data_IF_073346844410
#
_entry.id   IF_073346844410
#
_cell.length_a   1.000
_cell.length_b   1.000
_cell.length_c   1.000
_cell.angle_alpha   90.00
_cell.angle_beta   90.00
_cell.angle_gamma   90.00
#
_symmetry.space_group_name_H-M   'P 1'
#
loop_
_entity.id
_entity.type
_entity.pdbx_description
1 polymer ?
#
# COMPACT_ATOMS: atom_id res chain seq x y z
N UNK A 1 -27.18 2.92 -16.02
CA UNK A 1 -26.31 2.25 -15.87
C UNK A 1 -24.91 2.54 -15.43
N UNK A 2 -24.53 3.65 -14.83
CA UNK A 2 -23.38 3.85 -13.75
C UNK A 2 -24.03 3.16 -12.23
N UNK A 3 -24.98 3.55 -12.05
CA UNK A 3 -25.79 2.88 -10.72
C UNK A 3 -25.61 1.29 -10.52
N UNK A 4 -25.75 0.53 -12.02
CA UNK A 4 -25.98 -0.92 -11.67
C UNK A 4 -24.54 -1.37 -11.60
N UNK A 5 -23.46 -0.58 -12.07
CA UNK A 5 -21.74 -1.04 -12.62
C UNK A 5 -21.68 -1.26 -10.63
N UNK A 6 -22.15 0.11 -10.04
CA UNK A 6 -21.73 0.58 -8.76
C UNK A 6 -22.23 -0.84 -7.68
N UNK A 7 -23.30 -1.14 -7.67
CA UNK A 7 -24.17 -2.09 -7.63
C UNK A 7 -23.51 -3.26 -7.32
N UNK A 8 -23.11 -3.54 -8.54
CA UNK A 8 -22.13 -4.90 -9.39
C UNK A 8 -20.59 -5.18 -8.43
N UNK A 9 -19.89 -4.05 -8.46
CA UNK A 9 -18.78 -3.86 -8.22
C UNK A 9 -18.66 -3.92 -6.77
N UNK A 10 -19.94 -3.76 -5.64
CA UNK A 10 -19.76 -3.98 -4.44
C UNK A 10 -19.97 -5.12 -4.22
N UNK A 11 -21.33 -5.99 -4.71
CA UNK A 11 -21.50 -7.42 -4.63
C UNK A 11 -20.39 -8.48 -4.58
N UNK A 12 -19.31 -7.71 -5.65
CA UNK A 12 -18.24 -8.82 -5.84
C UNK A 12 -17.33 -8.93 -4.68
N UNK A 13 -17.52 -7.50 -3.71
CA UNK A 13 -16.66 -7.11 -2.28
C UNK A 13 -16.61 -7.93 -1.54
N UNK A 14 -18.24 -8.39 -1.34
CA UNK A 14 -19.02 -8.90 0.06
C UNK A 14 -18.51 -10.66 -0.37
N UNK A 15 -18.04 -11.19 -1.28
CA UNK A 15 -18.03 -12.78 -0.87
C UNK A 15 -16.22 -12.87 -0.97
N UNK A 16 -15.48 -12.30 -0.62
CA UNK A 16 -14.22 -12.53 -0.37
C UNK A 16 -13.76 -12.46 0.83
N UNK A 17 -13.94 -12.98 1.92
CA UNK A 17 -13.26 -13.14 3.06
C UNK A 17 -12.18 -12.85 2.96
N UNK A 18 -11.30 -11.74 3.09
CA UNK A 18 -10.25 -11.49 3.38
C UNK A 18 -9.11 -11.65 4.69
N UNK A 19 -8.79 -12.72 4.86
CA UNK A 19 -7.99 -13.51 6.37
C UNK A 19 -6.67 -13.62 6.29
N UNK A 20 -5.72 -12.97 7.32
CA UNK A 20 -4.38 -13.90 7.26
C UNK A 20 -3.42 -12.50 7.44
N UNK A 21 -3.43 -11.70 6.13
CA UNK A 21 -2.09 -10.66 5.40
C UNK A 21 -2.14 -9.52 6.38
N UNK A 22 -1.55 -9.19 7.72
CA UNK A 22 -1.54 -7.59 7.89
C UNK A 22 0.07 -7.24 7.57
N UNK A 23 0.16 -5.42 8.16
CA UNK A 23 0.80 -4.77 7.73
C UNK A 23 1.41 -4.00 9.16
N UNK A 24 2.60 -3.82 9.37
CA UNK A 24 2.83 -2.65 10.54
C UNK A 24 3.70 -1.79 10.57
N UNK A 25 3.26 -0.25 10.35
CA UNK A 25 4.21 0.70 10.44
C UNK A 25 4.31 1.17 11.19
N UNK A 26 5.45 1.98 12.08
CA UNK A 26 5.45 2.79 12.93
C UNK A 26 4.87 4.08 12.66
N UNK A 27 3.77 4.48 13.43
CA UNK A 27 3.51 6.30 13.46
C UNK A 27 4.58 7.18 13.67
N UNK A 28 4.50 8.04 13.05
CA UNK A 28 5.41 9.18 13.50
C UNK A 28 5.74 10.04 12.21
N UNK A 29 5.47 11.50 13.15
CA UNK A 29 5.39 12.62 12.32
C UNK A 29 6.57 12.85 12.47
N UNK A 30 7.44 13.03 11.46
CA UNK A 30 8.82 13.19 11.72
C UNK A 30 9.43 14.74 10.28
N UNK A 31 9.84 15.24 11.22
CA UNK A 31 10.21 16.45 10.51
C UNK A 31 11.57 16.30 9.60
N UNK A 32 11.98 16.15 8.45
CA UNK A 32 13.45 16.24 7.91
C UNK A 32 13.83 17.56 6.99
N UNK A 33 14.76 17.57 7.09
CA UNK A 33 15.61 18.51 6.41
C UNK A 33 15.30 18.19 4.63
N UNK A 34 15.28 19.38 3.85
CA UNK A 34 14.91 19.15 2.38
C UNK A 34 16.78 18.50 2.14
N UNK A 35 16.68 17.67 0.98
CA UNK A 35 18.00 17.00 0.48
C UNK A 35 18.21 15.61 1.44
N UNK A 36 17.55 15.90 2.62
CA UNK A 36 17.94 14.37 3.60
C UNK A 36 17.46 12.91 2.90
N UNK A 37 18.35 12.12 2.53
CA UNK A 37 18.32 10.71 2.49
C UNK A 37 17.27 9.61 3.56
N UNK A 38 16.29 9.58 3.24
CA UNK A 38 15.42 9.02 4.31
C UNK A 38 14.61 7.62 3.95
N UNK A 39 14.31 6.63 4.86
CA UNK A 39 13.48 5.43 4.65
C UNK A 39 12.70 5.01 5.30
N UNK A 40 11.77 4.61 4.95
CA UNK A 40 10.33 4.38 5.83
C UNK A 40 10.41 2.78 6.02
N UNK A 41 10.51 2.37 6.95
CA UNK A 41 10.57 0.64 7.05
C UNK A 41 8.53 0.16 7.45
N UNK A 42 8.36 -0.73 6.95
CA UNK A 42 7.14 -1.76 7.40
C UNK A 42 7.12 -3.04 7.65
N UNK A 43 7.00 -3.32 8.68
CA UNK A 43 6.78 -4.95 8.50
C UNK A 43 5.53 -5.40 8.63
N UNK A 44 5.72 -6.76 7.97
CA UNK A 44 4.60 -7.16 7.04
C UNK A 44 4.15 -9.18 7.86
N UNK A 45 2.88 -9.74 7.76
CA UNK A 45 3.34 -10.81 8.19
C UNK A 45 2.20 -11.60 7.11
N UNK A 46 2.47 -12.54 6.45
CA UNK A 46 1.59 -13.36 5.55
C UNK A 46 2.20 -14.75 5.82
N UNK A 47 1.20 -15.72 5.29
CA UNK A 47 1.03 -17.03 5.34
C UNK A 47 1.50 -17.59 4.02
N UNK A 48 1.49 -16.54 2.96
CA UNK A 48 1.76 -17.10 1.69
C UNK A 48 2.98 -16.95 1.26
N UNK A 49 3.54 -17.65 0.33
CA UNK A 49 5.02 -17.63 -0.20
C UNK A 49 4.94 -16.75 -1.29
N UNK A 50 3.85 -17.05 -2.09
CA UNK A 50 3.47 -15.95 -3.22
C UNK A 50 2.94 -14.98 -2.43
N UNK A 51 3.40 -13.31 -2.83
CA UNK A 51 2.77 -12.04 -2.02
C UNK A 51 3.10 -11.15 -2.80
N UNK A 52 2.35 -9.61 -3.04
CA UNK A 52 2.85 -8.30 -3.57
C UNK A 52 3.23 -7.60 -1.91
N UNK A 53 4.18 -6.64 -2.32
CA UNK A 53 4.66 -5.70 -1.52
C UNK A 53 4.05 -4.28 -2.22
N UNK A 54 3.30 -3.35 -1.54
CA UNK A 54 3.16 -1.81 -2.25
C UNK A 54 3.54 -0.88 -1.43
N UNK A 55 3.45 0.12 -1.95
CA UNK A 55 3.73 1.62 -1.59
C UNK A 55 2.98 2.57 -2.07
N UNK A 56 2.35 3.05 -1.29
CA UNK A 56 1.45 4.66 -1.57
C UNK A 56 1.97 5.69 -0.74
N UNK A 57 1.82 6.44 -1.74
CA UNK A 57 1.64 8.29 -1.11
C UNK A 57 0.20 8.62 -0.87
N UNK A 58 0.13 9.38 0.23
CA UNK A 58 -1.64 10.46 0.55
C UNK A 58 -1.27 11.74 0.62
N UNK A 59 -1.34 12.30 0.02
CA UNK A 59 -1.33 13.87 0.37
C UNK A 59 -2.64 14.37 1.07
N UNK A 60 -2.44 15.09 2.01
CA UNK A 60 -3.41 15.70 2.92
C UNK A 60 -4.42 15.93 2.24
N UNK A 61 -5.86 15.02 2.63
CA UNK A 61 -7.17 15.08 1.89
C UNK A 61 -7.08 14.76 0.59
N UNK A 62 -6.17 13.53 0.21
CA UNK A 62 -6.23 12.98 -1.12
C UNK A 62 -6.44 11.69 -0.85
N UNK A 63 -6.88 10.53 -1.69
CA UNK A 63 -6.57 9.30 -1.87
C UNK A 63 -5.34 8.90 -1.95
N UNK A 64 -5.01 7.98 -1.44
CA UNK A 64 -3.62 7.30 -2.11
C UNK A 64 -3.13 6.83 -3.08
N UNK A 65 -2.02 7.23 -4.01
CA UNK A 65 -1.25 7.54 -5.08
C UNK A 65 -0.44 5.75 -4.83
N UNK A 66 -0.45 5.34 -5.80
CA UNK A 66 -0.16 4.10 -6.04
C UNK A 66 2.05 4.61 -6.13
N UNK A 67 2.70 4.43 -5.52
CA UNK A 67 4.46 4.55 -5.89
C UNK A 67 4.86 3.23 -6.48
N UNK A 68 5.05 1.63 -5.72
CA UNK A 68 5.42 0.77 -6.32
C UNK A 68 5.24 -0.19 -5.33
N UNK A 69 5.64 -1.49 -6.27
CA UNK A 69 4.54 -2.89 -5.84
C UNK A 69 6.55 -3.55 -6.22
N UNK A 70 6.37 -4.65 -5.46
CA UNK A 70 7.38 -5.48 -5.14
C UNK A 70 6.85 -6.97 -4.90
N UNK A 71 7.27 -7.98 -6.01
CA UNK A 71 6.65 -9.21 -5.60
C UNK A 71 7.52 -10.72 -5.12
N UNK A 72 7.12 -11.28 -4.04
CA UNK A 72 8.34 -12.16 -3.42
C UNK A 72 8.96 -13.06 -4.13
N UNK A 73 8.53 -13.62 -5.18
CA UNK A 73 9.42 -14.49 -5.61
C UNK A 73 10.39 -14.13 -6.17
N UNK A 74 10.40 -12.84 -6.98
CA UNK A 74 11.61 -12.59 -8.32
C UNK A 74 12.23 -11.08 -7.44
N UNK A 75 11.20 -10.65 -6.42
CA UNK A 75 12.12 -9.29 -5.36
C UNK A 75 12.10 -8.29 -6.75
N UNK A 76 11.25 -8.36 -7.82
CA UNK A 76 11.48 -7.58 -9.01
C UNK A 76 10.70 -6.12 -8.72
N UNK A 77 11.15 -4.37 -8.55
CA UNK A 77 11.00 -3.33 -8.42
C UNK A 77 9.85 -2.95 -9.74
N UNK A 78 8.32 -3.13 -9.11
CA UNK A 78 7.67 -2.04 -10.63
C UNK A 78 7.32 -0.80 -9.90
N UNK A 79 7.74 0.21 -10.44
CA UNK A 79 7.13 2.17 -10.06
C UNK A 79 6.10 2.38 -11.03
N UNK A 80 5.46 3.12 -10.50
CA UNK A 80 4.34 3.83 -11.15
C UNK A 80 4.86 4.78 -12.25
N UNK A 81 4.14 5.16 -12.64
CA UNK A 81 4.87 5.99 -14.14
C UNK A 81 5.03 7.42 -13.47
N UNK A 82 4.81 8.03 -12.65
CA UNK A 82 4.89 9.41 -12.27
C UNK A 82 6.15 9.03 -11.01
N UNK A 83 6.83 7.63 -10.55
CA UNK A 83 8.10 7.85 -9.65
C UNK A 83 9.22 7.99 -10.31
N UNK A 84 9.63 9.09 -10.03
CA UNK A 84 11.24 9.23 -10.00
C UNK A 84 12.26 7.93 -9.34
N UNK A 85 13.53 8.28 -10.21
CA UNK A 85 14.69 7.69 -9.39
C UNK A 85 15.17 8.18 -7.85
N UNK A 86 15.01 9.23 -7.41
CA UNK A 86 15.21 9.14 -6.21
C UNK A 86 14.61 8.54 -4.88
N UNK A 87 13.36 7.67 -5.66
CA UNK A 87 12.72 6.47 -5.01
C UNK A 87 13.27 5.36 -5.17
N UNK A 88 13.48 4.59 -4.27
CA UNK A 88 13.43 2.98 -4.22
C UNK A 88 12.76 2.00 -3.05
N UNK A 89 12.56 1.06 -3.64
CA UNK A 89 11.86 -0.32 -2.48
C UNK A 89 12.55 -1.24 -2.40
N UNK A 90 12.85 -1.62 -0.95
CA UNK A 90 13.26 -3.13 -0.98
C UNK A 90 12.35 -3.83 -0.32
N UNK A 91 13.02 -5.33 -0.16
CA UNK A 91 11.85 -6.38 -0.17
C UNK A 91 12.70 -7.35 0.56
N UNK A 92 12.67 -7.80 2.44
CA UNK A 92 14.02 -8.54 3.02
C UNK A 92 12.32 -9.40 3.31
N UNK A 93 12.30 -10.83 2.70
CA UNK A 93 11.72 -11.72 3.13
C UNK A 93 11.60 -12.64 4.33
N UNK A 94 13.27 -12.52 4.76
CA UNK A 94 13.93 -13.34 5.84
C UNK A 94 13.32 -12.49 7.51
N UNK A 95 13.39 -11.38 6.88
CA UNK A 95 12.64 -10.36 8.42
C UNK A 95 11.04 -9.50 8.37
N UNK A 96 10.70 -9.86 7.04
CA UNK A 96 9.29 -9.70 6.76
C UNK A 96 8.93 -8.11 7.04
N UNK A 97 10.17 -7.36 6.39
CA UNK A 97 10.26 -6.28 6.16
C UNK A 97 10.20 -5.91 4.81
N UNK A 98 9.77 -4.70 4.53
CA UNK A 98 10.18 -3.58 3.07
C UNK A 98 10.21 -2.44 4.12
N UNK A 99 10.83 -1.76 3.05
CA UNK A 99 11.52 -0.33 3.15
C UNK A 99 11.07 0.45 1.56
N UNK A 100 10.92 1.91 1.74
CA UNK A 100 10.91 2.70 0.40
C UNK A 100 12.05 3.80 1.36
N UNK A 101 13.10 4.05 0.13
CA UNK A 101 13.83 5.34 0.79
C UNK A 101 13.49 6.28 -0.58
N UNK A 102 14.18 7.61 0.15
CA UNK A 102 13.80 8.48 -0.97
C UNK A 102 15.52 9.36 -0.92
N UNK A 103 16.06 9.30 -1.72
CA UNK A 103 17.76 9.98 -1.85
C UNK A 103 17.72 11.32 -1.69
N UNK A 104 16.90 11.96 -2.06
CA UNK A 104 17.12 13.73 -2.14
C UNK A 104 15.24 13.91 -1.75
N UNK A 105 15.30 14.52 -0.15
CA UNK A 105 13.66 14.60 -0.27
C UNK A 105 13.73 16.24 -0.62
N UNK A 106 12.81 16.22 -0.88
CA UNK A 106 11.93 17.83 -1.90
C UNK A 106 10.79 17.88 -0.72
N UNK A 107 10.41 19.20 -0.41
CA UNK A 107 8.94 20.31 0.33
C UNK A 107 8.10 19.01 -0.78
N UNK A 108 7.79 19.10 -1.95
CA UNK A 108 6.59 18.14 -2.75
C UNK A 108 6.60 17.07 -2.34
N UNK A 109 7.62 16.18 -1.50
CA UNK A 109 7.85 14.60 -1.01
C UNK A 109 6.67 14.75 0.28
N UNK A 110 6.18 15.84 1.02
CA UNK A 110 5.75 16.02 2.54
C UNK A 110 4.27 15.66 2.52
N UNK A 111 4.08 13.73 2.63
CA UNK A 111 3.13 13.35 2.24
C UNK A 111 2.69 12.18 3.57
N UNK A 112 1.82 11.54 3.35
CA UNK A 112 1.56 10.22 4.42
C UNK A 112 2.67 8.92 3.48
N UNK A 113 2.99 7.84 3.96
CA UNK A 113 3.79 7.23 2.83
C UNK A 113 2.92 5.90 4.05
N UNK A 114 2.04 4.90 2.73
CA UNK A 114 1.56 3.98 3.63
C UNK A 114 2.29 2.93 3.12
N UNK A 115 2.05 1.37 3.76
CA UNK A 115 2.51 0.15 2.93
C UNK A 115 1.27 -0.73 3.39
N UNK A 116 1.42 -1.49 1.84
CA UNK A 116 0.52 -2.66 1.48
C UNK A 116 0.72 -4.09 1.68
N UNK A 117 0.12 -5.26 1.65
CA UNK A 117 0.57 -6.34 1.29
C UNK A 117 -1.19 -7.16 0.67
N UNK A 118 -0.63 -8.31 -0.31
CA UNK A 118 -1.70 -8.81 -0.96
C UNK A 118 -1.11 -10.23 -1.47
N UNK A 119 -1.92 -11.36 -0.89
CA UNK A 119 -1.52 -12.64 -1.46
C UNK A 119 -1.94 -12.83 -3.08
N UNK A 120 -0.73 -13.41 -3.92
CA UNK A 120 -0.89 -14.08 -5.06
C UNK A 120 -1.91 -14.44 -5.57
N UNK A 121 -2.58 -15.17 -4.61
CA UNK A 121 -3.79 -16.38 -4.68
C UNK A 121 -5.36 -15.28 -4.88
N UNK A 122 -5.33 -14.08 -4.01
CA UNK A 122 -6.18 -13.08 -3.73
C UNK A 122 -6.13 -11.70 -4.29
N UNK A 123 -5.23 -12.07 -5.66
CA UNK A 123 -4.98 -11.12 -6.78
C UNK A 123 -5.76 -10.92 -8.11
N UNK A 124 -6.43 -10.14 -8.62
CA UNK A 124 -7.03 -9.13 -7.91
C UNK A 124 -8.20 -9.53 -6.76
N UNK A 125 -8.20 -8.40 -5.56
CA UNK A 125 -8.76 -8.34 -4.43
C UNK A 125 -8.37 -8.26 -3.47
N UNK A 126 -8.03 -8.84 -1.97
CA UNK A 126 -8.09 -7.63 -0.99
C UNK A 126 -6.41 -7.43 -0.77
N UNK A 127 -6.66 -5.78 -0.29
CA UNK A 127 -4.84 -5.52 0.33
C UNK A 127 -5.30 -5.11 1.41
N UNK A 128 -4.26 -5.18 2.69
CA UNK A 128 -4.33 -5.08 3.97
C UNK A 128 -3.37 -3.55 3.90
N UNK A 129 -4.18 -2.31 3.93
CA UNK A 129 -3.43 -0.86 4.31
C UNK A 129 -3.32 -0.55 5.74
N UNK A 130 -2.78 0.16 6.23
CA UNK A 130 -2.49 0.01 7.64
C UNK A 130 -1.97 1.82 7.67
N UNK A 131 -3.20 2.76 8.22
CA UNK A 131 -2.60 4.10 9.27
C UNK A 131 -2.32 4.54 9.90
N UNK A 132 -1.14 5.11 9.52
CA UNK A 132 -0.33 5.47 11.01
C UNK A 132 -1.54 6.69 11.57
N UNK A 133 -1.99 6.60 12.75
CA UNK A 133 -2.43 7.95 13.01
C UNK A 133 -1.65 8.94 14.36
N UNK A 134 -2.09 9.73 14.45
CA UNK A 134 -0.73 10.37 15.60
C UNK A 134 -2.10 10.10 17.11
N UNK A 135 -2.64 9.34 17.15
CA UNK A 135 -3.39 8.79 18.36
C UNK A 135 -3.23 7.18 18.68
N UNK A 136 -1.94 6.74 18.59
CA UNK A 136 -1.42 5.35 18.77
C UNK A 136 -2.63 4.63 18.64
N UNK A 137 -3.34 4.14 17.63
CA UNK A 137 -4.29 3.63 17.72
C UNK A 137 -4.00 3.58 15.46
N UNK A 138 -3.31 1.96 15.23
CA UNK A 138 -3.46 1.49 13.74
C UNK A 138 -5.06 1.24 13.42
N UNK A 139 -5.08 2.10 12.31
CA UNK A 139 -6.58 1.67 11.90
C UNK A 139 -5.78 0.82 10.59
N UNK A 140 -6.70 -0.30 10.70
CA UNK A 140 -6.12 -1.51 9.79
C UNK A 140 -7.71 -1.06 9.00
N UNK A 141 -7.61 -1.28 7.54
CA UNK A 141 -8.59 -0.81 6.35
C UNK A 141 -7.85 -1.74 5.50
N UNK A 142 -9.15 -2.76 4.94
CA UNK A 142 -8.91 -3.54 4.07
C UNK A 142 -9.91 -3.05 2.68
N UNK A 143 -9.12 -2.91 1.38
CA UNK A 143 -9.76 -2.46 0.65
C UNK A 143 -9.54 -3.78 -0.51
N UNK A 144 -10.67 -3.24 -1.65
CA UNK A 144 -11.06 -4.61 -3.11
C UNK A 144 -10.06 -3.44 -4.12
N UNK A 145 -9.17 -4.91 -4.55
CA UNK A 145 -8.19 -3.78 -5.44
C UNK A 145 -8.84 -4.56 -6.85
N UNK A 146 -9.50 -3.72 -7.67
CA UNK A 146 -9.82 -4.38 -8.90
C UNK A 146 -8.76 -3.92 -10.36
N UNK A 147 -8.64 -4.57 -11.31
CA UNK A 147 -7.83 -4.18 -12.20
C UNK A 147 -9.17 -4.29 -13.39
N UNK A 148 -9.37 -3.12 -13.81
CA UNK A 148 -10.23 -3.08 -14.76
C UNK A 148 -9.29 -2.26 -16.34
N UNK A 149 -9.03 -3.21 -17.43
CA UNK A 149 -8.32 -2.68 -18.56
C UNK A 149 -7.09 -1.89 -18.54
N UNK A 150 -6.35 -1.47 -18.08
CA UNK A 150 -5.18 -1.23 -17.79
C UNK A 150 -5.01 -0.33 -16.45
N UNK A 151 -6.01 -0.19 -15.57
CA UNK A 151 -6.18 0.86 -14.53
C UNK A 151 -6.58 -0.04 -13.59
N UNK A 152 -5.71 0.39 -12.24
CA UNK A 152 -5.84 0.06 -10.84
C UNK A 152 -6.63 0.70 -10.41
N UNK A 153 -7.91 0.34 -9.85
CA UNK A 153 -9.30 1.57 -9.37
C UNK A 153 -9.51 0.67 -7.99
N UNK A 154 -9.26 1.49 -7.00
CA UNK A 154 -9.58 1.50 -5.65
C UNK A 154 -10.76 1.55 -4.95
N UNK A 155 -11.77 0.53 -4.64
CA UNK A 155 -12.62 0.62 -4.19
C UNK A 155 -13.28 0.68 -2.51
N UNK A 156 -12.68 1.79 -2.28
CA UNK A 156 -13.27 1.92 -0.31
C UNK A 156 -14.03 1.18 -0.06
N UNK A 157 -13.78 0.05 0.60
CA UNK A 157 -15.42 -0.92 1.61
C UNK A 157 -14.42 -0.24 2.98
N UNK A 158 -15.02 1.39 3.55
CA UNK A 158 -14.59 1.56 4.97
C UNK A 158 -15.32 0.48 5.74
N UNK A 159 -14.81 -0.02 6.54
CA UNK A 159 -14.81 -1.59 7.48
C UNK A 159 -14.62 -0.61 8.53
N UNK A 160 -14.95 -0.19 9.54
CA UNK A 160 -14.52 0.01 10.61
C UNK A 160 -14.93 -1.26 11.37
N UNK A 161 -13.64 -1.84 11.67
CA UNK A 161 -14.08 -2.79 13.17
C UNK A 161 -13.50 -1.63 14.19
#
# INVERSE_FOLDING_TARGET
FVHSTLLCVTLLCLNKLCGGDTVSQKAATIVWKEGDAVTFNCTFSTNESAFFLFWYRQYPYKQPEFMVWRFSYNNKETKGAAIGSRFSSQLDIIQSVTSLSISELQVSDTAMYLCATASYKNYPGCVSLVFPTDQLRLFRVRFCVQRTSGETTFTTSQYFC
#
